data_IF_675406426043
#
_entry.id   IF_675406426043
#
_cell.length_a   1.000
_cell.length_b   1.000
_cell.length_c   1.000
_cell.angle_alpha   90.00
_cell.angle_beta   90.00
_cell.angle_gamma   90.00
#
_symmetry.space_group_name_H-M   'P 1'
#
loop_
_entity.id
_entity.type
_entity.pdbx_description
1 polymer ?
#
# COMPACT_ATOMS: atom_id res chain seq x y z
N UNK A 1 13.23 -63.39 12.06
CA UNK A 1 12.53 -63.15 11.00
C UNK A 1 11.69 -61.69 11.64
N UNK A 2 11.12 -61.42 12.48
CA UNK A 2 10.57 -59.96 13.24
C UNK A 2 11.69 -59.45 13.34
N UNK A 3 12.85 -59.13 14.01
CA UNK A 3 13.62 -57.73 14.04
C UNK A 3 14.26 -57.34 12.80
N UNK A 4 14.01 -57.90 11.23
CA UNK A 4 14.12 -56.72 10.59
C UNK A 4 12.76 -56.52 10.08
N UNK A 5 11.54 -56.60 10.23
CA UNK A 5 10.16 -56.19 9.82
C UNK A 5 10.44 -55.27 10.80
N UNK A 6 10.46 -55.31 12.18
CA UNK A 6 10.32 -53.63 13.24
C UNK A 6 11.31 -52.32 12.62
N UNK A 7 12.57 -52.82 12.34
CA UNK A 7 13.37 -52.04 11.92
C UNK A 7 13.02 -51.41 10.57
N UNK A 8 12.43 -52.17 9.34
CA UNK A 8 12.31 -51.46 8.43
C UNK A 8 11.00 -50.69 7.95
N UNK A 9 9.78 -51.14 9.31
CA UNK A 9 8.42 -50.58 9.92
C UNK A 9 9.08 -49.13 10.45
N UNK A 10 10.00 -49.25 11.87
CA UNK A 10 10.42 -47.83 12.54
C UNK A 10 10.98 -46.97 11.34
N UNK A 11 11.77 -47.71 10.85
CA UNK A 11 12.41 -46.56 9.39
C UNK A 11 11.72 -45.62 8.31
N UNK A 12 10.38 -46.71 7.90
CA UNK A 12 9.32 -46.15 7.28
C UNK A 12 8.35 -44.97 7.99
N UNK A 13 7.84 -45.71 9.17
CA UNK A 13 7.39 -44.76 10.20
C UNK A 13 8.30 -43.23 10.26
N UNK A 14 9.74 -43.37 10.80
CA UNK A 14 10.27 -41.93 10.98
C UNK A 14 9.90 -41.10 9.56
N UNK A 15 10.52 -42.03 8.75
CA UNK A 15 10.75 -40.91 6.93
C UNK A 15 9.06 -40.64 6.88
N UNK A 16 8.08 -40.97 6.93
CA UNK A 16 6.26 -40.56 7.12
C UNK A 16 6.06 -39.55 8.18
N UNK A 17 6.78 -39.28 9.10
CA UNK A 17 6.42 -38.53 9.92
C UNK A 17 7.28 -36.84 9.82
N UNK A 18 8.22 -37.32 9.65
CA UNK A 18 9.73 -36.43 8.92
C UNK A 18 8.97 -35.72 7.70
N UNK A 19 8.40 -36.60 6.86
CA UNK A 19 7.48 -35.69 5.45
C UNK A 19 6.32 -34.85 6.07
N UNK A 20 5.76 -35.25 6.99
CA UNK A 20 4.56 -34.47 7.50
C UNK A 20 4.66 -33.46 8.10
N UNK A 21 5.92 -33.55 9.43
CA UNK A 21 6.52 -32.31 9.56
C UNK A 21 6.99 -31.15 8.67
N UNK A 22 7.50 -31.73 7.91
CA UNK A 22 8.43 -30.73 7.16
C UNK A 22 7.75 -29.99 6.15
N UNK A 23 6.16 -30.84 5.52
CA UNK A 23 5.14 -30.19 5.03
C UNK A 23 4.44 -29.18 5.73
N UNK A 24 4.00 -29.66 6.84
CA UNK A 24 3.28 -28.26 7.81
C UNK A 24 4.34 -27.08 8.01
N UNK A 25 5.64 -27.34 8.21
CA UNK A 25 6.64 -26.20 8.34
C UNK A 25 6.87 -25.21 7.07
N UNK A 26 7.00 -25.49 5.46
CA UNK A 26 6.89 -25.64 4.27
C UNK A 26 5.26 -25.14 4.59
N UNK A 27 4.01 -25.40 4.38
CA UNK A 27 3.12 -24.69 4.55
C UNK A 27 2.93 -23.63 5.22
N UNK A 28 2.96 -23.76 6.34
CA UNK A 28 3.56 -22.70 7.50
C UNK A 28 3.86 -21.02 6.87
N UNK A 29 5.07 -21.79 6.28
CA UNK A 29 6.36 -20.12 6.25
C UNK A 29 5.64 -19.80 4.78
N UNK A 30 4.71 -20.37 3.84
CA UNK A 30 4.34 -20.17 2.75
C UNK A 30 3.33 -19.08 3.49
N UNK A 31 1.95 -19.60 3.99
CA UNK A 31 1.22 -18.63 4.16
C UNK A 31 1.84 -17.18 5.20
N UNK A 32 2.32 -17.39 6.18
CA UNK A 32 3.59 -16.25 6.32
C UNK A 32 3.96 -15.17 5.55
N UNK A 33 4.63 -15.99 4.58
CA UNK A 33 4.93 -15.46 3.51
C UNK A 33 4.18 -14.50 2.63
N UNK A 34 2.81 -14.90 2.47
CA UNK A 34 2.08 -14.58 1.83
C UNK A 34 1.09 -13.74 2.44
N UNK A 35 0.93 -13.75 3.65
CA UNK A 35 0.23 -12.67 4.22
C UNK A 35 1.39 -11.32 4.78
N UNK A 36 2.47 -11.81 4.04
CA UNK A 36 3.67 -10.36 4.41
C UNK A 36 3.08 -9.61 3.67
N UNK A 37 3.09 -10.45 1.92
CA UNK A 37 3.26 -9.99 0.93
C UNK A 37 1.77 -9.32 0.68
N UNK A 38 0.52 -10.02 1.30
CA UNK A 38 -0.48 -8.82 0.80
C UNK A 38 -0.85 -7.80 1.89
N UNK A 39 0.07 -7.89 2.84
CA UNK A 39 -0.28 -6.49 4.09
C UNK A 39 0.84 -5.54 3.41
N UNK A 40 1.94 -5.96 2.43
CA UNK A 40 2.94 -5.26 2.05
C UNK A 40 2.11 -4.39 0.37
N UNK A 41 1.54 -5.15 -0.27
CA UNK A 41 0.45 -4.95 -1.25
C UNK A 41 -0.55 -3.74 -0.99
N UNK A 42 -1.28 -4.22 0.15
CA UNK A 42 -2.22 -3.17 0.90
C UNK A 42 -1.91 -1.66 1.36
N UNK A 43 -0.65 -2.10 1.51
CA UNK A 43 0.48 -0.74 1.91
C UNK A 43 0.32 0.14 0.96
N UNK A 44 1.03 -0.43 0.02
CA UNK A 44 1.39 0.08 -1.40
C UNK A 44 -0.16 0.70 -1.79
N UNK A 45 -0.70 -0.15 -1.97
CA UNK A 45 -2.39 0.31 -2.67
C UNK A 45 -2.87 1.81 -1.87
N UNK A 46 -2.79 1.35 -0.67
CA UNK A 46 -3.36 2.49 0.23
C UNK A 46 -2.86 3.91 -0.05
N UNK A 47 -1.09 4.05 -0.41
CA UNK A 47 -0.51 4.89 -0.69
C UNK A 47 -0.73 5.67 -2.52
N UNK A 48 -0.74 4.79 -3.39
CA UNK A 48 -0.98 4.74 -4.59
C UNK A 48 -2.16 5.92 -4.70
N UNK A 49 -3.72 5.14 -4.01
CA UNK A 49 -4.65 6.10 -3.82
C UNK A 49 -4.71 7.95 -3.20
N UNK A 50 -3.98 7.87 -2.67
CA UNK A 50 -3.23 9.06 -1.89
C UNK A 50 -2.07 9.94 -2.72
N UNK A 51 -1.90 9.13 -3.95
CA UNK A 51 -0.41 10.08 -4.41
C UNK A 51 -1.22 10.25 -5.46
N UNK A 52 -2.26 9.79 -6.37
CA UNK A 52 -2.91 9.94 -7.25
C UNK A 52 -4.23 11.14 -6.75
N UNK A 53 -4.75 11.29 -5.77
CA UNK A 53 -5.56 11.94 -5.03
C UNK A 53 -4.74 13.53 -5.10
N UNK A 54 -3.60 13.31 -4.60
CA UNK A 54 -2.61 14.19 -4.66
C UNK A 54 -2.43 15.26 -5.77
N UNK A 55 -1.94 14.29 -6.94
CA UNK A 55 -1.75 14.37 -7.84
C UNK A 55 -2.81 15.27 -8.69
N UNK A 56 -4.16 14.98 -8.40
CA UNK A 56 -5.33 15.17 -8.97
C UNK A 56 -5.67 16.78 -8.39
N UNK A 57 -5.14 17.29 -7.28
CA UNK A 57 -5.25 18.18 -6.59
C UNK A 57 -4.69 19.27 -6.79
N UNK A 58 -2.99 18.54 -7.26
CA UNK A 58 -2.28 20.03 -7.80
C UNK A 58 -2.26 20.08 -9.35
N UNK A 59 -2.80 19.10 -9.88
CA UNK A 59 -3.51 19.23 -11.42
C UNK A 59 -4.38 20.37 -11.39
N UNK A 60 -5.40 20.35 -10.89
CA UNK A 60 -6.44 21.23 -11.03
C UNK A 60 -6.36 22.74 -10.22
N UNK A 61 -4.84 23.12 -9.35
CA UNK A 61 -4.56 23.75 -8.80
C UNK A 61 -3.66 24.85 -9.76
N UNK A 62 -2.83 24.05 -10.53
CA UNK A 62 -2.22 24.33 -11.41
C UNK A 62 -2.94 24.90 -12.90
N UNK A 63 -3.63 24.09 -13.14
CA UNK A 63 -5.07 24.43 -13.86
C UNK A 63 -5.53 25.97 -13.63
N UNK A 64 -6.53 26.16 -12.86
CA UNK A 64 -6.82 27.20 -12.64
C UNK A 64 -5.71 28.46 -12.15
N UNK A 65 -4.43 28.04 -11.61
CA UNK A 65 -3.21 29.37 -11.68
C UNK A 65 -3.35 29.54 -12.84
N UNK A 66 -3.13 28.89 -14.21
CA UNK A 66 -2.76 28.86 -15.80
C UNK A 66 -3.70 29.57 -16.31
N UNK A 67 -5.01 29.05 -16.08
CA UNK A 67 -5.81 29.62 -16.29
C UNK A 67 -6.11 31.37 -16.06
N UNK A 68 -6.30 31.46 -14.77
CA UNK A 68 -5.98 33.28 -14.44
C UNK A 68 -4.76 33.89 -14.74
N UNK A 69 -3.35 33.55 -15.23
CA UNK A 69 -2.34 34.11 -15.80
C UNK A 69 -2.80 34.49 -17.37
N UNK A 70 -3.77 33.23 -18.24
CA UNK A 70 -4.16 33.87 -19.52
C UNK A 70 -5.46 34.88 -19.41
N UNK A 71 -6.07 35.21 -18.81
CA UNK A 71 -6.96 35.85 -18.63
C UNK A 71 -6.94 37.39 -18.53
N UNK A 72 -5.58 37.18 -17.59
CA UNK A 72 -5.00 38.25 -16.89
C UNK A 72 -4.11 38.77 -18.46
N UNK A 73 -3.71 38.13 -18.57
CA UNK A 73 -2.46 38.28 -20.51
C UNK A 73 -3.49 38.83 -21.31
N UNK A 74 -4.75 38.14 -21.66
CA UNK A 74 -5.67 38.95 -22.40
C UNK A 74 -6.97 40.57 -21.95
N UNK A 75 -6.26 40.58 -20.92
CA UNK A 75 -7.01 41.57 -20.67
C UNK A 75 -8.51 41.22 -20.28
N UNK A 76 -9.03 40.62 -20.03
CA UNK A 76 -10.41 39.89 -19.74
C UNK A 76 -10.96 40.23 -18.75
N UNK A 77 -12.20 41.55 -18.64
CA UNK A 77 -12.78 42.06 -17.21
C UNK A 77 -12.86 41.32 -16.45
N UNK A 78 -13.22 40.39 -16.38
CA UNK A 78 -13.30 38.83 -15.53
C UNK A 78 -12.92 37.59 -15.19
N UNK A 79 -11.92 38.33 -14.50
CA UNK A 79 -11.00 36.66 -13.85
C UNK A 79 -11.65 36.76 -12.71
N UNK A 80 -12.78 36.64 -12.44
CA UNK A 80 -13.10 35.93 -11.50
C UNK A 80 -12.98 34.70 -10.75
N UNK A 81 -11.82 34.78 -10.26
CA UNK A 81 -11.32 33.22 -9.11
C UNK A 81 -12.78 32.85 -8.19
N UNK A 82 -13.99 31.84 -8.71
CA UNK A 82 -14.77 31.88 -8.18
C UNK A 82 -14.56 31.27 -6.75
N UNK A 83 -13.57 31.33 -6.42
CA UNK A 83 -12.91 30.31 -4.73
C UNK A 83 -12.46 29.44 -5.46
N UNK A 84 -12.50 28.63 -6.54
CA UNK A 84 -11.96 27.29 -7.29
C UNK A 84 -10.66 27.23 -6.91
N UNK A 85 -9.75 28.18 -7.21
CA UNK A 85 -8.52 27.71 -6.76
C UNK A 85 -8.34 27.51 -5.51
N UNK A 86 -8.63 28.81 -4.83
CA UNK A 86 -8.52 28.63 -3.17
C UNK A 86 -8.95 26.77 -2.29
N UNK A 87 -10.46 26.43 -3.15
CA UNK A 87 -10.66 25.76 -3.05
C UNK A 87 -9.77 24.02 -2.84
N UNK A 88 -9.26 24.20 -4.51
CA UNK A 88 -7.96 23.25 -5.58
C UNK A 88 -7.12 23.33 -4.42
N UNK A 89 -6.88 24.39 -3.56
CA UNK A 89 -5.54 24.61 -2.62
C UNK A 89 -6.13 24.12 -1.05
N UNK A 90 -7.09 24.22 -0.73
CA UNK A 90 -7.29 23.25 0.30
C UNK A 90 -7.37 22.06 0.33
N UNK A 91 -7.81 21.61 -0.75
CA UNK A 91 -8.02 20.42 -0.97
C UNK A 91 -7.04 19.52 -0.94
N UNK A 92 -5.83 20.19 -1.53
CA UNK A 92 -4.44 19.83 -1.56
C UNK A 92 -3.83 19.72 -0.20
N UNK A 93 -4.19 20.71 0.45
CA UNK A 93 -3.30 20.97 2.20
C UNK A 93 -4.07 19.48 2.81
N UNK A 94 -5.57 18.78 2.64
CA UNK A 94 -6.12 18.05 3.35
C UNK A 94 -5.63 16.77 2.79
N UNK A 95 -5.25 16.91 1.41
CA UNK A 95 -4.53 15.57 1.03
C UNK A 95 -3.30 14.90 1.13
N UNK A 96 -2.22 16.00 1.99
CA UNK A 96 -0.93 15.99 2.10
C UNK A 96 -1.30 16.09 3.90
N UNK A 97 -2.12 16.53 4.09
CA UNK A 97 -1.99 16.35 5.40
C UNK A 97 -2.35 14.45 5.98
N UNK A 98 -3.39 13.84 5.08
CA UNK A 98 -3.97 12.76 4.87
C UNK A 98 -2.56 11.77 4.81
N UNK A 99 -1.84 11.95 3.72
CA UNK A 99 -0.60 11.33 3.23
C UNK A 99 0.59 11.44 4.49
N UNK A 100 1.31 12.61 4.80
CA UNK A 100 1.49 12.72 5.97
C UNK A 100 0.85 12.09 7.76
N UNK A 101 -0.13 11.47 7.73
CA UNK A 101 -0.39 10.69 8.88
C UNK A 101 -0.84 9.20 8.21
N UNK A 102 -0.65 8.59 6.82
CA UNK A 102 -0.90 7.92 6.79
C UNK A 102 1.46 6.97 6.74
N UNK A 103 2.12 7.81 6.40
CA UNK A 103 3.15 7.57 6.50
C UNK A 103 3.81 7.42 8.21
N UNK A 104 3.23 8.40 9.16
CA UNK A 104 3.44 8.19 10.61
C UNK A 104 3.01 7.13 10.56
N UNK A 105 1.42 6.51 10.53
CA UNK A 105 0.88 5.10 10.98
C UNK A 105 1.77 3.90 10.49
N UNK A 106 2.20 4.04 9.54
CA UNK A 106 2.97 3.13 8.84
C UNK A 106 4.25 2.97 9.59
N UNK A 107 4.81 4.29 10.16
CA UNK A 107 5.94 4.03 10.88
C UNK A 107 6.12 3.89 11.86
N UNK A 108 5.01 3.32 12.56
CA UNK A 108 4.50 3.21 14.10
C UNK A 108 4.16 1.88 13.93
N UNK A 109 3.65 1.11 12.89
CA UNK A 109 3.69 -0.49 12.52
C UNK A 109 5.08 -0.83 12.41
N UNK A 110 5.85 0.18 12.01
CA UNK A 110 6.94 -0.50 11.92
C UNK A 110 7.98 -1.10 13.25
N UNK A 111 7.77 -0.05 13.89
CA UNK A 111 8.19 0.37 15.53
C UNK A 111 8.06 -0.16 16.18
N UNK A 112 6.60 -0.78 16.08
CA UNK A 112 6.11 -2.07 17.14
C UNK A 112 6.62 -3.47 16.42
#
# INVERSE_FOLDING_TARGET
>A
MNTVLTVVASVLASTGIATVVMKFLVESALKEAQEKKKQEQERRERRYKLDDELQHNISRALFWIHHGIKAHEKAEPHCYWNGELQKAMDEMGDTEKRKKNLDREQLAEVNE
#
